data_IF_239742565525
#
_entry.id   IF_239742565525
#
_cell.length_a   1.000
_cell.length_b   1.000
_cell.length_c   1.000
_cell.angle_alpha   90.00
_cell.angle_beta   90.00
_cell.angle_gamma   90.00
#
_symmetry.space_group_name_H-M   'P 1'
#
loop_
_entity.id
_entity.type
_entity.pdbx_description
1 polymer ?
#
# COMPACT_ATOMS: atom_id res chain seq x y z
N UNK A 1 44.24 -8.20 68.04
CA UNK A 1 44.75 -9.63 67.13
C UNK A 1 43.18 -10.26 67.24
N UNK A 2 42.82 -9.76 65.67
CA UNK A 2 41.99 -10.82 65.07
C UNK A 2 41.93 -9.89 63.32
N UNK A 3 42.33 -10.82 62.83
CA UNK A 3 42.30 -10.36 61.26
C UNK A 3 40.94 -10.80 60.74
N UNK A 4 40.36 -9.61 60.09
CA UNK A 4 39.27 -9.76 59.51
C UNK A 4 39.49 -9.44 57.66
N UNK A 5 39.70 -10.21 56.75
CA UNK A 5 39.20 -10.60 55.72
C UNK A 5 38.57 -9.77 54.38
N UNK A 6 39.86 -9.17 53.95
CA UNK A 6 39.02 -7.97 52.33
C UNK A 6 38.23 -8.69 51.66
N UNK A 7 37.23 -7.60 51.54
CA UNK A 7 36.14 -8.31 50.52
C UNK A 7 36.36 -8.08 49.06
N UNK A 8 36.26 -8.48 48.23
CA UNK A 8 36.48 -8.90 46.82
C UNK A 8 35.14 -7.69 46.54
N UNK A 9 35.35 -7.01 45.37
CA UNK A 9 34.62 -6.37 44.29
C UNK A 9 33.98 -6.92 43.89
N UNK A 10 32.42 -7.10 43.40
CA UNK A 10 31.44 -8.72 43.20
C UNK A 10 31.49 -7.84 41.79
N UNK A 11 31.24 -8.81 40.76
CA UNK A 11 31.40 -8.83 39.29
C UNK A 11 30.57 -8.15 38.78
N UNK A 12 30.73 -7.20 37.38
CA UNK A 12 29.82 -6.56 36.74
C UNK A 12 28.35 -6.89 36.67
N UNK A 13 27.57 -6.46 36.39
CA UNK A 13 25.78 -7.04 36.52
C UNK A 13 25.81 -6.67 35.14
N UNK A 14 25.91 -7.85 33.91
CA UNK A 14 25.71 -7.92 32.56
C UNK A 14 23.97 -7.71 32.90
N UNK A 15 24.16 -6.40 32.08
CA UNK A 15 22.68 -5.81 32.03
C UNK A 15 21.56 -6.47 30.90
N UNK A 16 20.99 -7.36 31.76
CA UNK A 16 20.04 -8.56 30.51
C UNK A 16 18.47 -7.07 30.25
N UNK A 17 19.39 -6.37 29.38
CA UNK A 17 18.31 -5.56 27.97
C UNK A 17 18.11 -6.77 27.53
N UNK A 18 16.55 -6.87 27.39
CA UNK A 18 15.80 -7.95 26.32
C UNK A 18 16.51 -7.53 25.20
N UNK A 19 16.43 -8.19 23.67
CA UNK A 19 16.75 -7.90 22.45
C UNK A 19 15.53 -6.61 22.02
N UNK A 20 15.49 -5.53 21.57
CA UNK A 20 14.78 -5.14 20.54
C UNK A 20 13.81 -5.60 19.88
N UNK A 21 12.96 -5.37 20.58
CA UNK A 21 11.42 -5.82 19.94
C UNK A 21 10.97 -5.35 18.49
N UNK A 22 11.29 -6.40 17.21
CA UNK A 22 10.90 -6.00 16.07
C UNK A 22 9.83 -5.45 15.78
N UNK A 23 9.49 -4.07 15.82
CA UNK A 23 8.40 -3.29 15.83
C UNK A 23 7.70 -3.59 14.50
N UNK A 24 6.40 -4.48 14.27
CA UNK A 24 5.94 -4.95 13.25
C UNK A 24 5.61 -3.42 12.52
N UNK A 25 5.49 -3.41 10.94
CA UNK A 25 5.28 -2.01 9.86
C UNK A 25 4.12 -1.15 10.70
N UNK A 26 3.41 -2.02 11.09
CA UNK A 26 1.86 -2.08 11.71
C UNK A 26 2.08 -0.76 12.99
N UNK A 27 2.98 -1.22 14.08
CA UNK A 27 3.44 -0.31 15.01
C UNK A 27 3.41 0.19 14.65
N UNK A 28 4.63 0.52 13.62
CA UNK A 28 5.73 1.74 13.45
C UNK A 28 4.30 3.10 12.76
N UNK A 29 3.25 2.73 12.04
CA UNK A 29 2.40 3.00 11.70
C UNK A 29 1.39 3.88 13.12
N UNK A 30 1.28 3.35 14.21
CA UNK A 30 0.63 2.98 15.05
C UNK A 30 1.11 4.15 16.11
N UNK A 31 2.49 4.33 15.96
CA UNK A 31 2.83 5.65 16.52
C UNK A 31 2.60 7.06 16.39
N UNK A 32 1.85 7.62 17.22
CA UNK A 32 1.69 8.88 17.15
C UNK A 32 2.10 9.79 16.40
N UNK A 33 3.05 9.99 16.09
CA UNK A 33 3.32 11.03 15.29
C UNK A 33 3.54 10.90 13.80
N UNK A 34 3.56 9.19 13.61
CA UNK A 34 3.33 8.73 12.08
C UNK A 34 2.01 8.90 11.77
N UNK A 35 1.15 8.91 12.57
CA UNK A 35 -0.58 9.31 12.53
C UNK A 35 -0.39 10.75 11.91
N UNK A 36 0.19 11.37 12.53
CA UNK A 36 -0.13 12.87 12.41
C UNK A 36 0.39 13.82 11.35
N UNK A 37 1.49 12.93 10.95
CA UNK A 37 1.99 13.13 9.65
C UNK A 37 1.30 12.55 8.49
N UNK A 38 0.59 11.62 8.42
CA UNK A 38 -0.25 11.05 7.23
C UNK A 38 -1.21 11.70 7.36
N UNK A 39 -1.98 12.36 8.37
CA UNK A 39 -3.19 13.08 8.68
C UNK A 39 -3.06 14.33 8.04
N UNK A 40 -1.89 14.98 8.10
CA UNK A 40 -1.37 15.96 7.37
C UNK A 40 -1.45 16.26 5.99
N UNK A 41 -0.34 15.24 5.58
CA UNK A 41 -0.49 14.79 4.34
C UNK A 41 -2.38 14.50 3.30
N UNK A 42 -3.31 14.21 4.47
CA UNK A 42 -4.31 13.40 3.96
C UNK A 42 -5.04 14.98 3.58
N UNK A 43 -4.79 15.42 4.78
CA UNK A 43 -5.94 16.90 4.38
C UNK A 43 -4.97 18.07 3.76
N UNK A 44 -4.15 18.02 3.28
CA UNK A 44 -3.29 18.63 2.57
C UNK A 44 -3.72 18.52 1.13
N UNK A 45 -3.67 16.95 0.68
CA UNK A 45 -3.45 15.94 -0.57
C UNK A 45 -5.66 16.03 -0.96
N UNK A 46 -6.50 15.94 0.50
CA UNK A 46 -7.37 16.01 0.56
C UNK A 46 -8.32 17.40 0.92
N UNK A 47 -8.84 18.08 0.39
CA UNK A 47 -9.53 19.20 0.47
C UNK A 47 -10.57 18.37 1.35
N UNK A 48 -11.27 19.00 2.87
CA UNK A 48 -12.12 18.71 3.32
C UNK A 48 -13.86 18.60 2.42
N UNK A 49 -14.04 17.15 2.27
CA UNK A 49 -15.56 17.11 1.43
C UNK A 49 -16.59 17.84 2.37
N UNK A 50 -17.78 16.89 1.99
CA UNK A 50 -18.96 17.03 3.04
C UNK A 50 -18.32 16.01 4.32
N UNK A 51 -19.35 15.94 5.36
CA UNK A 51 -19.02 15.47 6.65
C UNK A 51 -18.95 13.65 6.34
N UNK A 52 -20.08 13.43 5.74
CA UNK A 52 -19.64 11.99 5.18
C UNK A 52 -18.46 11.14 4.27
N UNK A 53 -18.04 12.11 3.40
CA UNK A 53 -16.68 11.94 2.51
C UNK A 53 -15.65 11.82 4.30
N UNK A 54 -15.62 12.78 4.95
CA UNK A 54 -14.59 12.90 6.17
C UNK A 54 -14.82 11.54 7.07
N UNK A 55 -16.14 10.90 7.27
CA UNK A 55 -16.55 10.13 7.95
C UNK A 55 -15.82 8.74 7.14
N UNK A 56 -15.97 8.67 6.32
CA UNK A 56 -15.64 7.37 5.03
C UNK A 56 -14.37 7.27 5.23
N UNK A 57 -13.71 8.72 4.78
CA UNK A 57 -12.44 8.39 4.61
C UNK A 57 -11.75 7.85 6.10
N UNK A 58 -11.83 8.41 7.48
CA UNK A 58 -11.92 7.87 8.64
C UNK A 58 -12.00 6.43 8.69
N UNK A 59 -12.90 6.24 8.28
CA UNK A 59 -13.47 4.76 8.44
C UNK A 59 -12.22 3.76 7.75
N UNK A 60 -11.80 4.33 6.48
CA UNK A 60 -10.85 3.26 5.86
C UNK A 60 -9.42 3.41 6.22
N UNK A 61 -9.30 4.57 6.62
CA UNK A 61 -8.14 5.11 7.79
C UNK A 61 -7.82 3.90 8.78
N UNK A 62 -9.25 3.77 9.89
CA UNK A 62 -9.12 3.09 10.61
C UNK A 62 -9.15 1.70 10.48
N UNK A 63 -9.60 1.36 9.32
CA UNK A 63 -9.11 -0.27 8.48
C UNK A 63 -8.10 -0.72 8.41
N UNK A 64 -7.34 0.61 7.54
CA UNK A 64 -6.09 0.44 6.93
C UNK A 64 -5.08 -0.26 8.30
N UNK A 65 -5.42 0.83 9.26
CA UNK A 65 -4.48 0.54 10.76
C UNK A 65 -4.79 -0.48 11.52
N UNK A 66 -6.03 -0.95 11.38
CA UNK A 66 -6.57 -2.60 12.01
C UNK A 66 -6.21 -3.42 11.17
N UNK A 67 -5.83 -3.08 10.12
CA UNK A 67 -5.78 -4.49 9.08
C UNK A 67 -4.38 -4.93 9.12
N UNK A 68 -3.12 -4.32 9.68
CA UNK A 68 -2.12 -4.50 9.38
C UNK A 68 -1.35 -3.85 7.86
N UNK A 69 -2.16 -3.35 7.52
CA UNK A 69 -1.70 -2.96 5.86
C UNK A 69 -2.16 -4.01 4.77
N UNK A 70 -3.17 -4.92 4.64
CA UNK A 70 -4.06 -5.15 3.61
C UNK A 70 -4.33 -4.32 2.80
N UNK A 71 -3.74 -4.47 1.31
CA UNK A 71 -3.73 -3.63 0.68
C UNK A 71 -5.35 -3.99 -0.58
N UNK A 72 -5.70 -5.17 -0.09
CA UNK A 72 -6.76 -6.12 -0.92
C UNK A 72 -8.16 -5.17 0.02
N UNK A 73 -8.36 -5.39 1.21
CA UNK A 73 -8.96 -4.65 1.98
C UNK A 73 -9.39 -3.45 1.73
N UNK A 74 -8.01 -2.83 1.78
CA UNK A 74 -8.33 -1.14 1.99
C UNK A 74 -9.23 -0.73 0.31
N UNK A 75 -8.62 -1.02 -0.21
CA UNK A 75 -9.27 -1.04 -1.73
C UNK A 75 -10.75 -1.37 -1.85
N UNK A 76 -11.07 -2.22 -1.31
CA UNK A 76 -12.21 -2.96 -1.50
C UNK A 76 -13.45 -2.12 -0.34
N UNK A 77 -12.63 -1.43 0.92
CA UNK A 77 -13.58 -0.30 1.62
C UNK A 77 -13.86 1.13 0.70
N UNK A 78 -12.67 1.38 -0.09
CA UNK A 78 -12.50 2.38 -0.64
C UNK A 78 -14.13 2.60 -1.92
N UNK A 79 -14.19 1.32 -2.83
CA UNK A 79 -14.73 1.22 -3.70
C UNK A 79 -15.93 1.33 -3.11
N UNK A 80 -16.07 0.44 -1.89
CA UNK A 80 -17.74 0.70 -1.11
C UNK A 80 -18.45 1.87 -0.89
N UNK A 81 -17.14 2.23 -0.59
CA UNK A 81 -17.66 3.76 0.20
C UNK A 81 -17.70 4.82 -0.87
N UNK A 82 -17.05 4.71 -1.89
CA UNK A 82 -17.56 6.06 -2.89
C UNK A 82 -18.69 5.12 -3.60
N UNK A 83 -18.92 4.03 -3.70
CA UNK A 83 -20.25 4.12 -4.37
C UNK A 83 -21.21 4.27 -3.73
N UNK A 84 -21.46 4.39 -2.48
CA UNK A 84 -22.12 4.97 -1.54
C UNK A 84 -22.16 6.18 -1.55
N UNK A 85 -21.17 7.19 -1.02
CA UNK A 85 -21.32 8.74 -1.53
C UNK A 85 -21.98 8.77 -2.80
N UNK A 86 -21.40 8.27 -3.82
CA UNK A 86 -21.94 9.03 -5.06
C UNK A 86 -23.11 8.49 -5.52
N UNK A 87 -23.51 7.35 -5.21
CA UNK A 87 -25.28 7.07 -5.57
C UNK A 87 -24.68 6.10 -6.43
N UNK A 88 -23.27 5.46 -6.63
CA UNK A 88 -23.35 4.63 -7.95
C UNK A 88 -23.88 3.14 -7.92
N UNK A 89 -23.59 2.32 -9.13
CA UNK A 89 -24.34 1.52 -8.68
C UNK A 89 -22.98 0.17 -8.89
N UNK A 90 -22.23 0.82 -9.54
CA UNK A 90 -21.17 -0.05 -9.56
C UNK A 90 -19.36 0.68 -9.17
N UNK A 91 -18.70 0.47 -8.44
CA UNK A 91 -17.28 1.45 -8.18
C UNK A 91 -16.23 0.06 -8.65
N UNK A 92 -14.99 0.53 -9.00
CA UNK A 92 -13.76 -0.62 -9.65
C UNK A 92 -12.75 0.33 -9.55
N UNK A 93 -11.59 -0.75 -8.90
CA UNK A 93 -10.17 -0.28 -9.23
C UNK A 93 -9.16 -1.29 -9.85
N UNK A 94 -8.82 -0.72 -10.78
CA UNK A 94 -7.75 -1.48 -11.58
C UNK A 94 -6.60 -0.68 -11.80
N UNK A 95 -5.46 -1.89 -11.58
CA UNK A 95 -3.74 -1.30 -10.96
C UNK A 95 -2.91 -2.09 -12.27
N UNK A 96 -2.12 -1.78 -12.00
CA UNK A 96 -1.44 -2.33 -13.66
C UNK A 96 -0.24 -3.15 -12.79
N UNK A 97 -0.38 -4.77 -12.95
CA UNK A 97 0.20 -5.57 -13.17
C UNK A 97 0.91 -6.42 -13.81
N UNK A 98 2.44 -6.30 -13.68
CA UNK A 98 3.02 -7.37 -15.31
C UNK A 98 2.99 -6.17 -16.55
N UNK A 99 2.54 -4.99 -16.74
CA UNK A 99 2.12 -3.71 -17.65
C UNK A 99 1.05 -4.27 -18.63
N UNK A 100 -0.19 -4.44 -17.34
CA UNK A 100 -1.76 -5.34 -18.05
C UNK A 100 -2.32 -4.36 -16.35
N UNK A 101 -3.48 -3.69 -16.88
CA UNK A 101 -4.46 -3.06 -16.00
C UNK A 101 -4.88 -4.36 -15.75
N UNK A 102 -5.31 -4.79 -14.29
CA UNK A 102 -5.97 -5.99 -13.42
C UNK A 102 -7.24 -5.04 -12.43
N UNK A 103 -8.64 -5.66 -12.64
CA UNK A 103 -9.57 -5.49 -11.78
C UNK A 103 -8.97 -5.69 -10.18
N UNK A 104 -8.71 -5.31 -9.24
CA UNK A 104 -8.22 -5.30 -7.74
C UNK A 104 -8.71 -5.17 -6.89
N UNK A 105 -10.20 -4.31 -6.96
CA UNK A 105 -11.41 -3.80 -6.13
C UNK A 105 -12.75 -3.63 -6.63
N UNK A 106 -13.78 -4.46 -6.58
CA UNK A 106 -15.21 -4.67 -7.62
C UNK A 106 -16.15 -4.37 -6.36
N UNK A 107 -16.70 -3.58 -6.53
CA UNK A 107 -18.13 -2.76 -5.88
C UNK A 107 -19.32 -2.80 -6.70
N UNK A 108 -20.50 -3.80 -6.43
CA UNK A 108 -22.20 -3.45 -7.26
C UNK A 108 -22.08 -3.82 -8.08
N UNK A 109 -23.53 -3.98 -8.79
CA UNK A 109 -23.57 -4.69 -9.57
C UNK A 109 -23.02 -4.60 -11.36
N UNK A 110 -22.71 -3.10 -11.37
CA UNK A 110 -22.31 -2.80 -12.74
C UNK A 110 -20.61 -2.65 -12.87
N UNK A 111 -19.96 -2.60 -11.74
CA UNK A 111 -18.42 -3.12 -11.36
C UNK A 111 -18.16 -4.53 -12.57
N UNK A 112 -16.86 -4.27 -12.84
CA UNK A 112 -16.34 -5.63 -13.23
C UNK A 112 -16.23 -6.59 -12.15
N UNK A 113 -15.72 -7.92 -12.85
CA UNK A 113 -15.13 -8.66 -11.63
C UNK A 113 -13.71 -8.58 -11.48
N UNK A 114 -13.74 -9.29 -10.23
CA UNK A 114 -12.23 -8.97 -9.68
C UNK A 114 -11.48 -9.80 -10.89
N UNK A 115 -10.25 -9.26 -10.78
CA UNK A 115 -9.30 -10.11 -11.76
C UNK A 115 -9.29 -9.75 -13.19
N UNK A 116 -10.65 -8.98 -13.93
CA UNK A 116 -10.83 -8.72 -14.84
C UNK A 116 -9.80 -7.60 -15.36
N UNK A 117 -9.25 -7.88 -16.94
CA UNK A 117 -8.50 -7.13 -17.77
C UNK A 117 -9.44 -5.95 -18.29
N UNK A 118 -8.58 -5.06 -18.12
CA UNK A 118 -8.85 -3.56 -18.86
C UNK A 118 -8.25 -4.09 -19.98
N UNK A 119 -8.89 -3.75 -21.09
CA UNK A 119 -8.38 -3.30 -22.49
C UNK A 119 -8.05 -1.84 -22.74
N UNK A 120 -6.78 -1.31 -22.47
CA UNK A 120 -6.08 0.29 -22.75
C UNK A 120 -6.68 0.62 -24.12
N UNK A 121 -7.07 -0.32 -25.14
CA UNK A 121 -7.06 -0.20 -26.64
C UNK A 121 -8.99 0.58 -26.63
N UNK A 122 -9.51 0.04 -25.54
CA UNK A 122 -11.43 0.08 -25.86
C UNK A 122 -12.08 0.81 -24.39
N UNK A 123 -12.95 1.14 -24.89
CA UNK A 123 -13.80 2.43 -24.18
C UNK A 123 -13.52 3.34 -23.56
N UNK A 124 -14.48 3.96 -22.27
CA UNK A 124 -13.65 5.31 -21.96
C UNK A 124 -12.73 4.82 -20.89
N UNK A 125 -12.66 3.79 -20.05
CA UNK A 125 -11.48 3.28 -19.48
C UNK A 125 -10.25 3.23 -19.69
N UNK A 126 -10.11 2.52 -21.24
CA UNK A 126 -8.95 2.71 -22.01
C UNK A 126 -8.67 3.76 -21.94
N UNK A 127 -9.09 4.62 -22.65
CA UNK A 127 -9.09 6.09 -22.57
C UNK A 127 -8.26 6.84 -22.02
N UNK A 128 -8.71 6.55 -20.54
CA UNK A 128 -8.55 7.24 -19.55
C UNK A 128 -7.32 6.90 -19.01
N UNK A 129 -6.76 5.46 -19.36
CA UNK A 129 -5.30 4.75 -19.64
C UNK A 129 -4.58 5.57 -20.72
N UNK A 130 -4.85 5.90 -21.48
CA UNK A 130 -4.12 6.60 -22.86
C UNK A 130 -3.67 7.80 -22.29
N UNK A 131 -4.55 8.53 -21.83
CA UNK A 131 -4.44 10.08 -21.96
C UNK A 131 -4.50 10.35 -20.46
N UNK A 132 -4.42 9.62 -19.41
CA UNK A 132 -3.82 10.02 -17.93
C UNK A 132 -4.60 11.19 -17.56
N UNK A 133 -6.02 11.62 -18.04
CA UNK A 133 -6.85 12.23 -17.96
C UNK A 133 -8.24 11.93 -17.09
N UNK A 134 -8.92 12.74 -16.49
CA UNK A 134 -10.47 12.11 -15.86
C UNK A 134 -11.78 12.22 -16.93
N UNK A 135 -12.39 11.21 -17.48
CA UNK A 135 -12.96 11.56 -18.37
C UNK A 135 -14.49 10.93 -17.43
N UNK A 136 -15.35 11.79 -18.43
CA UNK A 136 -17.30 11.08 -17.69
C UNK A 136 -17.62 11.04 -19.02
N UNK A 137 -18.27 10.17 -19.14
CA UNK A 137 -19.73 9.90 -20.01
C UNK A 137 -20.75 10.30 -18.92
N UNK A 138 -21.88 11.10 -19.65
CA UNK A 138 -22.89 11.21 -19.00
C UNK A 138 -24.21 10.45 -19.88
N UNK A 139 -24.08 9.93 -20.65
CA UNK A 139 -25.06 8.85 -21.62
C UNK A 139 -24.40 8.12 -22.24
N UNK A 140 -23.97 6.81 -21.84
CA UNK A 140 -23.05 5.32 -22.55
C UNK A 140 -23.51 5.14 -23.96
N UNK A 141 -25.21 5.25 -24.05
CA UNK A 141 -25.80 5.09 -25.15
C UNK A 141 -25.55 5.99 -26.56
N UNK A 142 -25.07 6.93 -26.24
CA UNK A 142 -24.89 7.93 -26.65
C UNK A 142 -23.21 8.41 -27.22
N UNK A 143 -22.97 8.26 -26.26
CA UNK A 143 -21.12 8.46 -26.05
C UNK A 143 -20.10 7.77 -26.98
N UNK A 144 -19.65 7.99 -28.35
CA UNK A 144 -18.79 7.35 -29.21
C UNK A 144 -17.66 6.84 -28.72
N UNK A 145 -17.17 7.39 -27.23
CA UNK A 145 -15.85 6.76 -26.65
C UNK A 145 -16.26 5.47 -25.64
N UNK A 146 -17.65 5.18 -25.85
CA UNK A 146 -17.94 3.94 -24.80
C UNK A 146 -17.79 2.86 -25.37
N UNK A 147 -18.10 1.44 -25.64
CA UNK A 147 -18.34 0.35 -26.11
C UNK A 147 -19.76 0.00 -25.64
N UNK A 148 -20.61 0.11 -26.90
CA UNK A 148 -22.00 0.22 -26.79
C UNK A 148 -22.44 -0.47 -26.72
N UNK A 149 -21.78 -2.07 -26.77
CA UNK A 149 -22.00 -3.64 -26.59
C UNK A 149 -22.09 -3.82 -25.42
N UNK A 150 -20.67 -3.75 -24.72
CA UNK A 150 -20.67 -4.25 -23.06
C UNK A 150 -21.76 -3.23 -22.10
N UNK A 151 -21.99 -1.89 -23.04
CA UNK A 151 -22.94 -0.92 -22.27
C UNK A 151 -24.23 -1.51 -22.02
N UNK A 152 -24.81 -2.52 -23.01
CA UNK A 152 -26.06 -2.53 -23.43
C UNK A 152 -25.94 -3.78 -22.34
N UNK A 153 -25.10 -4.91 -22.01
CA UNK A 153 -24.61 -6.18 -21.46
C UNK A 153 -25.17 -5.88 -20.02
N UNK A 154 -24.32 -5.00 -19.41
CA UNK A 154 -24.41 -4.55 -18.42
C UNK A 154 -25.15 -3.66 -17.79
N UNK A 155 -26.21 -3.01 -18.49
CA UNK A 155 -26.84 -1.54 -18.35
C UNK A 155 -26.41 -0.63 -17.55
N UNK A 156 -24.76 -0.27 -17.79
CA UNK A 156 -24.28 1.12 -17.78
C UNK A 156 -24.60 1.57 -18.62
N UNK A 157 -25.32 3.11 -17.77
CA UNK A 157 -25.79 4.34 -18.90
C UNK A 157 -24.83 5.40 -18.54
N UNK A 158 -24.05 6.12 -16.95
CA UNK A 158 -22.84 6.87 -17.35
C UNK A 158 -21.83 6.11 -16.20
N UNK A 159 -20.47 6.14 -16.69
CA UNK A 159 -19.02 6.35 -16.12
C UNK A 159 -18.59 7.69 -15.81
N UNK A 160 -17.68 7.62 -14.49
CA UNK A 160 -17.10 8.46 -14.23
C UNK A 160 -15.76 7.96 -13.82
N UNK A 161 -14.55 8.06 -14.56
CA UNK A 161 -13.26 7.14 -14.54
C UNK A 161 -12.27 8.64 -14.35
N UNK A 162 -11.33 8.24 -13.19
CA UNK A 162 -9.96 9.12 -13.10
C UNK A 162 -8.35 8.34 -12.95
N UNK A 163 -7.54 8.69 -13.63
CA UNK A 163 -6.53 7.95 -13.59
C UNK A 163 -5.74 7.81 -11.93
N UNK A 164 -4.97 6.94 -11.45
CA UNK A 164 -4.13 6.38 -10.68
C UNK A 164 -2.92 6.89 -10.64
N UNK A 165 -2.47 8.49 -10.64
CA UNK A 165 -1.22 8.73 -10.52
C UNK A 165 -0.06 8.57 -9.45
N UNK A 166 1.07 8.14 -9.53
CA UNK A 166 1.81 7.82 -8.39
C UNK A 166 3.21 8.32 -9.18
N UNK A 167 3.90 9.32 -8.73
CA UNK A 167 5.05 10.04 -8.96
C UNK A 167 5.25 10.12 -10.12
N UNK A 168 4.46 10.70 -10.78
CA UNK A 168 3.98 10.81 -12.00
C UNK A 168 3.72 9.65 -13.24
N UNK A 169 3.22 8.90 -12.65
CA UNK A 169 3.41 7.26 -13.44
C UNK A 169 1.85 6.91 -12.98
N UNK A 170 1.49 6.77 -14.11
CA UNK A 170 -0.15 5.76 -14.70
C UNK A 170 0.33 4.78 -13.35
N UNK A 171 -0.73 4.31 -12.55
CA UNK A 171 -0.02 3.19 -11.75
C UNK A 171 -1.64 2.19 -11.81
N UNK A 172 -2.35 3.00 -12.05
CA UNK A 172 -4.20 2.58 -12.25
C UNK A 172 -4.90 3.43 -12.25
N UNK A 173 -6.58 3.19 -12.60
CA UNK A 173 -7.59 3.55 -12.57
C UNK A 173 -8.82 3.19 -11.95
N UNK A 174 -9.46 4.15 -11.04
CA UNK A 174 -10.26 4.36 -10.71
C UNK A 174 -11.87 4.73 -11.18
N UNK A 175 -12.93 3.87 -11.18
CA UNK A 175 -13.94 4.53 -12.01
C UNK A 175 -15.61 3.93 -11.19
N UNK A 176 -16.26 4.77 -11.23
CA UNK A 176 -18.01 4.88 -10.54
C UNK A 176 -18.79 4.54 -12.18
N UNK A 177 -19.41 3.93 -12.03
CA UNK A 177 -20.66 3.58 -12.84
C UNK A 177 -22.21 3.40 -12.66
N UNK A 178 -22.92 3.68 -13.23
CA UNK A 178 -24.52 3.84 -12.88
C UNK A 178 -25.47 2.90 -14.39
N UNK A 179 -26.32 2.68 -13.46
CA UNK A 179 -27.05 2.43 -14.37
C UNK A 179 -28.17 3.37 -15.35
N UNK A 180 -28.27 4.50 -14.68
CA UNK A 180 -29.05 5.86 -15.01
C UNK A 180 -27.83 6.79 -15.49
N UNK A 181 -28.33 7.21 -16.59
CA UNK A 181 -27.65 8.43 -17.37
C UNK A 181 -27.97 10.11 -16.75
N UNK A 182 -26.87 10.62 -16.74
CA UNK A 182 -26.28 11.70 -15.94
C UNK A 182 -26.06 11.67 -14.51
N UNK A 183 -26.09 10.54 -13.92
CA UNK A 183 -25.63 10.62 -12.15
C UNK A 183 -24.51 10.97 -11.79
N UNK A 184 -23.51 11.06 -12.36
CA UNK A 184 -22.19 11.62 -12.04
C UNK A 184 -22.24 13.08 -12.51
N UNK A 185 -22.58 14.48 -11.93
CA UNK A 185 -22.33 15.77 -11.98
C UNK A 185 -20.99 15.92 -11.38
N UNK A 186 -20.74 17.12 -11.25
CA UNK A 186 -19.17 17.74 -10.80
C UNK A 186 -19.29 17.33 -9.37
N UNK A 187 -19.99 17.01 -8.02
CA UNK A 187 -20.08 16.78 -7.22
C UNK A 187 -19.69 15.31 -6.55
N UNK A 188 -19.91 14.52 -7.78
CA UNK A 188 -19.98 13.19 -7.59
C UNK A 188 -18.08 12.42 -8.46
N UNK A 189 -17.73 13.51 -9.06
CA UNK A 189 -16.44 13.74 -10.04
C UNK A 189 -15.74 14.10 -8.77
N UNK A 190 -15.85 14.72 -8.38
CA UNK A 190 -14.81 15.54 -7.25
C UNK A 190 -14.52 14.39 -5.77
N UNK A 191 -15.93 13.56 -5.67
CA UNK A 191 -15.27 12.97 -5.00
C UNK A 191 -14.69 11.73 -5.19
N UNK A 192 -15.16 11.10 -6.49
CA UNK A 192 -13.88 10.13 -6.88
C UNK A 192 -12.69 10.61 -7.32
N UNK A 193 -12.25 11.84 -7.79
CA UNK A 193 -10.82 12.25 -7.08
C UNK A 193 -10.16 12.34 -6.23
N UNK A 194 -11.06 12.91 -4.91
CA UNK A 194 -10.45 12.65 -3.50
C UNK A 194 -10.27 11.42 -3.18
N UNK A 195 -11.23 10.41 -3.14
CA UNK A 195 -10.60 9.14 -3.47
C UNK A 195 -9.72 8.07 -4.17
N UNK A 196 -9.52 8.87 -5.55
CA UNK A 196 -8.52 8.35 -5.74
C UNK A 196 -6.84 9.03 -4.90
N UNK A 197 -7.04 9.93 -4.68
CA UNK A 197 -6.25 10.43 -3.72
C UNK A 197 -5.67 9.83 -2.85
N UNK A 198 -6.56 9.17 -2.09
CA UNK A 198 -6.59 8.59 -0.94
C UNK A 198 -6.02 7.12 -1.59
N UNK A 199 -6.54 6.52 -2.22
CA UNK A 199 -6.02 4.91 -2.81
C UNK A 199 -3.81 5.25 -2.63
N UNK A 200 -4.06 6.37 -3.73
CA UNK A 200 -2.62 6.66 -4.21
C UNK A 200 -1.82 6.87 -2.96
N UNK A 201 -2.34 8.08 -1.91
CA UNK A 201 -1.33 7.71 -0.81
C UNK A 201 -1.21 6.49 -0.16
N UNK A 202 -2.29 5.82 0.50
CA UNK A 202 -1.90 4.08 0.62
C UNK A 202 -1.09 3.63 -0.06
N UNK A 203 -1.43 3.28 -1.08
CA UNK A 203 -0.23 3.01 -1.84
C UNK A 203 1.33 2.87 -2.04
N UNK A 204 1.11 4.69 -1.62
CA UNK A 204 2.89 4.72 -1.49
C UNK A 204 3.54 4.37 -0.20
N UNK A 205 2.67 4.81 0.84
CA UNK A 205 3.06 3.90 2.58
C UNK A 205 3.53 2.89 2.16
N UNK A 206 2.51 2.32 1.92
CA UNK A 206 2.41 0.43 1.60
C UNK A 206 3.63 -0.27 1.08
N UNK A 207 4.11 1.05 -0.16
CA UNK A 207 5.44 0.39 -0.75
C UNK A 207 6.94 1.19 0.03
N UNK A 208 6.47 2.00 0.55
CA UNK A 208 7.70 2.48 1.55
C UNK A 208 7.64 1.58 2.89
N UNK A 209 6.99 1.12 3.19
CA UNK A 209 6.81 -0.26 4.03
C UNK A 209 7.60 -1.29 3.63
N UNK A 210 7.25 -1.65 2.57
CA UNK A 210 7.86 -3.39 1.66
C UNK A 210 9.70 -2.67 1.61
N UNK A 211 9.53 -1.81 1.21
CA UNK A 211 11.16 -1.49 0.47
C UNK A 211 12.33 -0.97 1.85
N UNK A 212 11.57 -0.75 3.04
CA UNK A 212 12.58 -0.78 4.86
C UNK A 212 12.78 -2.40 4.74
N UNK A 213 11.56 -3.17 4.53
CA UNK A 213 11.60 -4.56 5.32
C UNK A 213 12.56 -5.27 4.68
N UNK A 214 12.78 -4.98 3.18
CA UNK A 214 13.48 -5.75 2.39
C UNK A 214 14.92 -5.25 2.32
N UNK A 215 14.63 -3.92 2.39
CA UNK A 215 16.26 -3.80 3.29
C UNK A 215 16.89 -3.89 4.46
N UNK A 216 15.47 -4.05 5.35
CA UNK A 216 16.36 -4.72 6.87
C UNK A 216 16.97 -5.83 6.77
N UNK A 217 15.79 -7.01 5.75
CA UNK A 217 15.99 -8.07 5.58
C UNK A 217 17.42 -8.95 4.99
N UNK A 218 17.90 -7.63 3.95
CA UNK A 218 19.32 -8.11 3.22
C UNK A 218 19.80 -7.50 4.09
N UNK A 219 19.93 -6.54 4.91
CA UNK A 219 21.20 -6.12 5.56
C UNK A 219 21.05 -7.16 6.48
N UNK A 220 20.49 -7.70 7.75
CA UNK A 220 20.24 -8.71 8.42
C UNK A 220 21.42 -9.96 7.83
N UNK A 221 20.57 -10.56 6.77
CA UNK A 221 21.70 -11.32 5.96
C UNK A 221 22.58 -11.50 5.76
N UNK A 222 23.36 -9.95 5.73
CA UNK A 222 24.44 -9.82 5.37
C UNK A 222 25.13 -9.89 6.47
N UNK A 223 24.79 -9.41 7.38
CA UNK A 223 25.56 -9.32 8.77
C UNK A 223 25.89 -10.94 9.28
N UNK A 224 24.83 -12.16 9.24
CA UNK A 224 24.88 -13.22 9.43
C UNK A 224 26.14 -13.83 8.63
N UNK A 225 26.01 -13.60 7.39
CA UNK A 225 27.08 -14.19 6.32
C UNK A 225 28.60 -13.20 6.95
N UNK A 226 28.47 -12.12 7.51
CA UNK A 226 30.24 -11.74 7.51
C UNK A 226 30.54 -11.98 8.73
N UNK A 227 29.26 -12.62 10.27
CA UNK A 227 30.08 -13.09 11.36
C UNK A 227 30.28 -14.61 10.98
N UNK A 228 29.62 -15.17 10.11
CA UNK A 228 30.01 -16.66 9.84
C UNK A 228 31.61 -16.35 9.34
N UNK A 229 31.76 -15.47 8.28
CA UNK A 229 33.26 -15.74 7.38
C UNK A 229 34.48 -15.16 8.53
N UNK A 230 33.99 -14.48 9.52
CA UNK A 230 34.77 -14.29 10.55
C UNK A 230 34.46 -15.04 11.68
N UNK A 231 33.59 -15.92 12.39
CA UNK A 231 34.23 -16.79 12.89
C UNK A 231 34.90 -18.11 12.47
N UNK A 232 34.68 -18.36 10.99
CA UNK A 232 35.93 -19.30 10.25
C UNK A 232 37.03 -18.87 10.27
N UNK A 233 37.19 -17.43 10.29
CA UNK A 233 38.89 -17.21 9.89
C UNK A 233 39.15 -17.11 11.18
N UNK A 234 38.31 -16.88 12.55
CA UNK A 234 39.20 -17.11 13.64
C UNK A 234 39.36 -18.64 13.92
N UNK A 235 38.20 -19.38 13.70
CA UNK A 235 38.97 -20.72 14.40
C UNK A 235 40.04 -21.31 13.01
N UNK A 236 40.13 -20.77 12.45
CA UNK A 236 41.49 -21.09 11.32
C UNK A 236 42.26 -20.51 11.83
N UNK A 237 42.60 -19.22 12.46
CA UNK A 237 43.71 -18.62 13.01
C UNK A 237 44.22 -19.55 14.10
N UNK A 238 43.37 -19.83 15.48
CA UNK A 238 43.22 -20.27 16.25
C UNK A 238 44.10 -21.75 15.79
N UNK A 239 43.37 -22.55 15.23
CA UNK A 239 43.78 -23.81 14.55
C UNK A 239 45.60 -23.65 14.21
N UNK A 240 45.52 -22.31 13.14
CA UNK A 240 47.22 -22.75 12.37
C UNK A 240 47.78 -22.25 13.86
N UNK A 241 47.70 -21.48 14.97
CA UNK A 241 48.42 -21.19 15.78
C UNK A 241 48.35 -22.02 17.06
N UNK A 242 46.87 -22.97 17.13
CA UNK A 242 47.65 -24.26 18.04
C UNK A 242 48.42 -25.44 17.72
N UNK A 243 48.27 -25.95 16.10
CA UNK A 243 48.76 -26.62 15.63
C UNK A 243 50.33 -26.83 14.45
N UNK A 244 50.46 -25.63 14.22
CA UNK A 244 51.94 -24.73 13.24
C UNK A 244 53.29 -25.31 14.26
N UNK A 245 53.12 -25.18 15.57
CA UNK A 245 54.14 -25.50 16.16
C UNK A 245 55.14 -27.35 16.66
N UNK A 246 53.59 -28.21 16.43
CA UNK A 246 53.64 -29.18 16.11
C UNK A 246 54.07 -30.21 14.69
N UNK A 247 54.11 -29.29 13.33
CA UNK A 247 54.23 -29.61 12.33
C UNK A 247 55.19 -29.25 11.76
N UNK A 248 56.08 -28.60 12.43
CA UNK A 248 57.59 -28.48 12.04
C UNK A 248 59.06 -28.64 13.02
N UNK A 249 58.35 -29.51 13.91
CA UNK A 249 59.13 -30.11 14.85
C UNK A 249 59.70 -31.30 14.48
N UNK A 250 60.47 -31.55 13.15
CA UNK A 250 61.14 -32.57 13.17
C UNK A 250 62.10 -32.28 11.71
#
# INVERSE_FOLDING_TARGET
>A
MQDLPEAVPGGAAESNQPPPQETSPAAELAAPAAWERFKLQLDEAVPAGDGREVSAINTVFTELMRAGMDADRVFDLVVTSTATLTGATGSAIALTEGGKFVCRASYGSTAPPLGTRLDPSSGLSGLCVRTGHLLRCDDAERDPRVDSELTRQTGIRSISVVPLIKDGKLVGIFEILSTRAHAFEKQQTETLQRMAKLVVLTMSRMGELRGKTIERRARTRWWRVVSLMALAFFIGFVVSRLLGPLLLGH
#
